data_IF_392575866845
#
_entry.id   IF_392575866845
#
_cell.length_a   1.000
_cell.length_b   1.000
_cell.length_c   1.000
_cell.angle_alpha   90.00
_cell.angle_beta   90.00
_cell.angle_gamma   90.00
#
_symmetry.space_group_name_H-M   'P 1'
#
loop_
_entity.id
_entity.type
_entity.pdbx_description
1 polymer ?
#
# COMPACT_ATOMS: atom_id res chain seq x y z
N UNK A 1 6.95 5.66 -24.18
CA UNK A 1 6.56 5.42 -23.56
C UNK A 1 7.45 6.20 -22.11
N UNK A 2 7.25 6.99 -20.72
CA UNK A 2 7.65 7.93 -19.86
C UNK A 2 7.57 6.86 -19.03
N UNK A 3 8.87 6.24 -18.76
CA UNK A 3 9.13 5.82 -17.11
C UNK A 3 8.70 6.30 -16.10
N UNK A 4 7.40 6.35 -15.47
CA UNK A 4 7.48 6.99 -14.58
C UNK A 4 8.68 6.62 -13.09
N UNK A 5 9.33 6.93 -12.81
CA UNK A 5 10.70 6.78 -11.69
C UNK A 5 10.02 6.58 -10.41
N UNK A 6 8.87 7.30 -10.29
CA UNK A 6 8.65 7.63 -8.34
C UNK A 6 9.29 8.35 -7.74
N UNK A 7 8.90 8.35 -5.95
CA UNK A 7 9.75 9.60 -5.68
C UNK A 7 10.91 9.15 -5.71
N UNK A 8 12.63 9.91 -5.43
CA UNK A 8 13.62 9.12 -5.16
C UNK A 8 13.81 9.15 -3.90
N UNK A 9 13.12 9.34 -2.77
CA UNK A 9 12.82 9.08 -1.65
C UNK A 9 12.59 7.76 -1.07
N UNK A 10 11.63 6.95 -1.88
CA UNK A 10 11.65 5.51 -1.91
C UNK A 10 12.40 4.41 -1.83
N UNK A 11 13.72 4.91 -2.28
CA UNK A 11 14.83 4.21 -2.23
C UNK A 11 14.52 2.66 -3.06
N UNK A 12 13.23 2.61 -3.66
CA UNK A 12 12.85 1.05 -4.61
C UNK A 12 13.53 1.40 -6.47
N UNK A 13 14.10 0.90 -7.03
CA UNK A 13 14.37 1.27 -8.27
C UNK A 13 13.72 1.06 -9.05
N UNK A 14 13.48 2.12 -10.40
CA UNK A 14 12.19 2.24 -11.33
C UNK A 14 12.23 0.50 -11.58
N UNK A 15 10.87 0.21 -11.77
CA UNK A 15 10.44 -1.16 -12.41
C UNK A 15 10.64 -0.69 -13.86
N UNK A 16 11.05 -1.71 -14.86
CA UNK A 16 11.67 -1.84 -16.40
C UNK A 16 10.24 -2.35 -16.65
N UNK A 17 9.38 -2.55 -15.93
CA UNK A 17 8.17 -3.15 -16.96
C UNK A 17 7.13 -1.78 -17.39
N UNK A 18 6.46 -2.12 -18.44
CA UNK A 18 5.73 -1.03 -19.30
C UNK A 18 4.72 -1.04 -18.39
N UNK A 19 3.74 0.50 -18.55
CA UNK A 19 3.58 1.01 -18.25
C UNK A 19 1.36 0.48 -17.63
N UNK A 20 1.37 -0.76 -18.74
CA UNK A 20 0.37 -1.55 -18.85
C UNK A 20 0.30 -2.77 -18.10
N UNK A 21 1.71 -3.45 -17.38
CA UNK A 21 1.89 -4.24 -16.65
C UNK A 21 1.20 -4.31 -15.27
N UNK A 22 0.49 -5.67 -14.85
CA UNK A 22 -0.35 -5.74 -14.04
C UNK A 22 0.62 -5.46 -12.25
N UNK A 23 2.02 -5.10 -12.05
CA UNK A 23 2.64 -4.95 -11.01
C UNK A 23 3.60 -4.00 -11.30
N UNK A 24 3.67 -2.75 -10.29
CA UNK A 24 4.16 -1.46 -10.60
C UNK A 24 5.57 -1.68 -9.43
N UNK A 25 5.26 -2.61 -9.08
CA UNK A 25 6.45 -2.48 -7.73
C UNK A 25 6.76 -4.12 -7.78
N UNK A 26 8.18 -4.42 -7.71
CA UNK A 26 9.10 -5.44 -7.77
C UNK A 26 9.64 -5.73 -6.14
N UNK A 27 8.41 -5.68 -5.36
CA UNK A 27 8.70 -5.82 -3.94
C UNK A 27 9.23 -7.29 -3.27
N UNK A 28 9.13 -8.52 -4.30
CA UNK A 28 10.21 -9.36 -4.19
C UNK A 28 11.28 -9.39 -4.40
N UNK A 29 11.92 -8.58 -5.17
CA UNK A 29 13.36 -8.30 -5.94
C UNK A 29 13.60 -7.66 -4.68
N UNK A 30 13.27 -6.66 -3.78
CA UNK A 30 13.66 -5.92 -2.32
C UNK A 30 13.94 -6.98 -1.32
N UNK A 31 13.04 -8.23 -1.69
CA UNK A 31 13.22 -9.13 -0.33
C UNK A 31 14.46 -9.58 -0.32
N UNK A 32 15.16 -10.21 -0.63
CA UNK A 32 16.82 -10.77 -0.52
C UNK A 32 17.84 -9.86 0.64
N UNK A 33 17.41 -8.25 0.98
CA UNK A 33 18.10 -8.00 1.88
C UNK A 33 17.17 -8.13 3.57
N UNK A 34 15.77 -9.18 3.58
CA UNK A 34 15.33 -9.57 4.33
C UNK A 34 16.14 -10.23 5.21
N UNK A 35 17.18 -10.96 5.07
CA UNK A 35 18.39 -11.79 5.39
C UNK A 35 18.97 -10.50 6.55
N UNK A 36 19.28 -9.45 5.67
CA UNK A 36 20.20 -8.51 6.64
C UNK A 36 19.76 -8.31 7.38
N UNK A 37 18.25 -8.21 8.21
CA UNK A 37 17.31 -7.86 8.64
C UNK A 37 17.87 -8.04 10.43
N UNK A 38 18.45 -7.31 10.73
CA UNK A 38 18.95 -7.37 12.49
C UNK A 38 20.06 -8.72 12.58
N UNK A 39 20.78 -8.19 11.14
CA UNK A 39 21.74 -9.17 11.11
C UNK A 39 23.36 -8.51 10.74
N UNK A 40 24.33 -8.69 11.17
CA UNK A 40 25.31 -8.27 11.66
C UNK A 40 26.35 -9.01 10.57
N UNK A 41 26.84 -9.06 9.46
CA UNK A 41 27.70 -9.33 8.20
C UNK A 41 29.29 -8.98 8.72
N UNK A 42 30.36 -10.16 8.89
CA UNK A 42 31.65 -9.50 8.89
C UNK A 42 32.29 -10.42 8.29
N UNK A 43 33.09 -9.52 7.05
CA UNK A 43 34.82 -9.33 5.93
C UNK A 43 35.90 -9.24 6.80
N UNK A 44 36.26 -9.85 6.69
CA UNK A 44 38.08 -9.19 6.93
C UNK A 44 39.09 -9.72 6.31
N UNK A 45 40.34 -8.88 5.98
CA UNK A 45 41.23 -9.52 5.41
C UNK A 45 42.41 -10.53 6.24
N UNK A 46 42.61 -11.65 5.70
CA UNK A 46 43.46 -12.85 6.27
C UNK A 46 44.75 -12.29 5.72
N UNK A 47 45.93 -12.33 7.05
CA UNK A 47 47.02 -11.84 6.63
C UNK A 47 47.88 -12.61 5.58
N UNK A 48 48.29 -13.05 4.49
CA UNK A 48 48.88 -13.44 3.78
C UNK A 48 50.19 -13.30 3.69
N UNK A 49 50.90 -13.13 4.65
CA UNK A 49 52.42 -12.97 4.73
C UNK A 49 53.15 -13.85 3.55
N UNK A 50 53.58 -13.08 2.74
CA UNK A 50 54.22 -12.96 1.97
C UNK A 50 55.49 -12.15 1.91
N UNK A 51 55.63 -11.41 2.41
CA UNK A 51 57.39 -10.47 3.08
C UNK A 51 58.20 -11.14 4.14
N UNK A 52 57.65 -12.26 4.65
CA UNK A 52 58.87 -13.19 5.18
C UNK A 52 59.60 -14.17 4.25
N UNK A 53 60.42 -13.14 3.21
CA UNK A 53 61.84 -13.62 2.74
C UNK A 53 62.98 -13.13 3.46
N UNK A 54 63.99 -14.56 4.09
CA UNK A 54 65.04 -14.44 5.11
C UNK A 54 65.03 -14.53 6.49
N UNK A 55 64.47 -15.68 6.82
CA UNK A 55 65.20 -16.50 8.49
C UNK A 55 65.94 -17.59 7.16
N UNK A 56 66.57 -17.71 7.12
CA UNK A 56 67.91 -18.98 6.34
C UNK A 56 68.00 -19.26 7.86
N UNK A 57 67.04 -19.92 8.90
CA UNK A 57 67.79 -21.07 9.64
C UNK A 57 68.28 -22.61 8.30
N UNK A 58 69.44 -22.73 8.31
CA UNK A 58 70.16 -23.84 7.15
C UNK A 58 69.44 -24.91 7.66
N UNK A 59 68.44 -25.54 7.17
CA UNK A 59 68.35 -26.91 7.48
C UNK A 59 69.29 -27.63 6.66
N UNK A 60 69.79 -28.61 7.06
CA UNK A 60 70.57 -29.59 6.65
C UNK A 60 70.34 -30.86 5.90
N UNK A 61 69.10 -30.77 5.39
CA UNK A 61 68.33 -32.20 4.86
C UNK A 61 68.12 -32.22 3.71
N UNK A 62 68.34 -32.36 2.55
CA UNK A 62 67.85 -32.66 1.39
C UNK A 62 67.33 -34.08 1.34
N UNK A 63 66.13 -34.26 1.46
CA UNK A 63 66.00 -35.59 0.59
C UNK A 63 65.02 -35.44 -1.22
N UNK A 64 66.12 -35.45 -2.00
CA UNK A 64 66.16 -35.05 -3.26
C UNK A 64 64.93 -35.94 -3.97
N UNK A 65 64.14 -34.89 -5.01
CA UNK A 65 63.22 -35.43 -5.60
C UNK A 65 61.56 -35.82 -6.24
N UNK A 66 61.04 -34.63 -5.82
CA UNK A 66 59.88 -34.22 -6.61
C UNK A 66 59.74 -32.69 -6.81
N UNK A 67 59.19 -32.48 -7.45
CA UNK A 67 58.92 -30.99 -8.37
C UNK A 67 58.26 -30.35 -7.34
N UNK A 68 58.50 -29.17 -7.79
CA UNK A 68 57.71 -27.96 -7.32
C UNK A 68 56.33 -27.90 -7.16
N UNK A 69 55.97 -28.55 -5.98
CA UNK A 69 54.04 -28.37 -5.33
C UNK A 69 54.21 -27.30 -5.28
N UNK A 70 53.30 -26.55 -5.77
CA UNK A 70 52.93 -24.94 -5.77
C UNK A 70 52.31 -24.56 -4.41
N UNK A 71 53.25 -24.26 -3.34
CA UNK A 71 53.16 -23.99 -1.91
C UNK A 71 52.30 -22.90 -1.55
N UNK A 72 51.06 -23.13 -1.52
CA UNK A 72 49.67 -22.53 -1.14
C UNK A 72 50.31 -21.31 -0.20
N UNK A 73 50.35 -20.09 -0.15
CA UNK A 73 50.88 -19.10 1.03
C UNK A 73 49.49 -19.60 2.15
N UNK A 74 50.03 -20.58 3.48
CA UNK A 74 49.37 -20.52 4.50
C UNK A 74 50.22 -19.88 5.37
N UNK A 75 49.61 -18.36 5.95
CA UNK A 75 50.44 -17.97 7.15
C UNK A 75 50.32 -19.21 8.62
N UNK A 76 51.46 -19.46 8.54
CA UNK A 76 51.52 -21.05 9.53
C UNK A 76 50.85 -20.75 10.41
N UNK A 77 50.31 -19.56 11.41
CA UNK A 77 50.20 -19.58 12.92
C UNK A 77 49.13 -19.66 13.35
N UNK A 78 48.08 -19.24 12.15
CA UNK A 78 46.65 -18.79 12.63
C UNK A 78 45.39 -19.92 12.25
N UNK A 79 45.57 -20.81 13.43
CA UNK A 79 44.31 -21.70 13.60
C UNK A 79 42.78 -20.99 13.68
N UNK A 80 42.48 -20.02 13.52
CA UNK A 80 41.12 -19.57 13.15
C UNK A 80 40.74 -18.25 14.26
N UNK A 81 40.04 -17.48 14.65
CA UNK A 81 39.44 -16.35 14.62
C UNK A 81 38.68 -16.56 16.07
N UNK A 82 38.96 -16.12 16.74
CA UNK A 82 37.72 -15.22 17.72
C UNK A 82 36.96 -13.29 17.70
N UNK A 83 35.83 -13.85 17.60
CA UNK A 83 34.73 -12.32 17.26
C UNK A 83 34.01 -12.17 18.37
N UNK A 84 34.27 -10.85 18.88
CA UNK A 84 33.81 -10.44 20.01
C UNK A 84 32.77 -8.89 19.66
N UNK A 85 31.23 -9.12 20.12
CA UNK A 85 30.53 -7.67 19.62
C UNK A 85 30.35 -6.91 20.78
N UNK A 86 29.99 -5.68 21.01
CA UNK A 86 29.30 -4.91 21.71
C UNK A 86 28.56 -4.05 21.71
N UNK A 87 27.65 -3.67 22.23
CA UNK A 87 26.16 -3.26 22.03
C UNK A 87 25.46 -2.11 23.05
N UNK A 88 24.40 -1.96 23.04
CA UNK A 88 23.23 -1.45 24.54
C UNK A 88 22.74 -2.66 24.87
N UNK A 89 22.21 -3.65 24.22
CA UNK A 89 21.62 -4.94 24.79
C UNK A 89 22.33 -5.83 25.43
N UNK A 90 23.93 -5.34 25.46
CA UNK A 90 24.62 -5.98 26.50
C UNK A 90 25.65 -5.39 27.35
N UNK A 91 24.58 -4.14 27.75
CA UNK A 91 25.56 -3.16 28.62
C UNK A 91 26.72 -2.89 27.82
N UNK A 92 27.16 -2.46 26.59
CA UNK A 92 28.07 -2.04 26.04
C UNK A 92 29.37 -2.85 26.49
N UNK A 93 29.46 -3.74 27.26
CA UNK A 93 30.64 -4.63 27.40
C UNK A 93 30.84 -6.24 25.97
N UNK A 94 32.54 -5.88 25.72
CA UNK A 94 32.71 -7.14 24.94
C UNK A 94 32.09 -8.41 25.17
N UNK A 95 31.29 -9.10 24.53
CA UNK A 95 30.80 -11.01 24.34
C UNK A 95 31.91 -10.92 23.10
N UNK A 96 32.42 -12.41 23.81
CA UNK A 96 32.58 -13.43 22.47
C UNK A 96 31.40 -14.02 22.10
N UNK A 97 31.09 -14.06 20.68
CA UNK A 97 30.29 -14.59 19.66
C UNK A 97 30.63 -15.54 19.07
N UNK A 98 31.69 -16.47 19.16
CA UNK A 98 31.92 -17.46 18.38
C UNK A 98 30.90 -18.76 19.23
N UNK A 99 30.35 -19.80 18.08
CA UNK A 99 29.51 -20.71 18.54
C UNK A 99 30.19 -21.44 19.44
N UNK A 100 29.33 -22.27 20.48
CA UNK A 100 30.10 -22.92 21.22
C UNK A 100 30.59 -24.57 20.39
N UNK A 101 31.11 -25.26 20.98
CA UNK A 101 32.16 -26.29 20.39
C UNK A 101 30.79 -27.79 20.16
N UNK A 102 30.16 -27.44 21.40
CA UNK A 102 28.91 -28.20 21.62
C UNK A 102 27.61 -27.78 21.74
N UNK A 103 26.53 -27.63 21.49
CA UNK A 103 25.70 -27.40 21.42
C UNK A 103 24.59 -26.86 23.08
N UNK A 104 25.00 -28.42 23.49
CA UNK A 104 24.39 -28.86 24.79
C UNK A 104 25.17 -28.75 25.95
N UNK A 105 26.23 -28.33 25.76
CA UNK A 105 27.67 -27.75 26.55
C UNK A 105 28.44 -26.24 26.28
N UNK A 106 28.03 -25.36 27.03
CA UNK A 106 28.68 -24.69 26.52
C UNK A 106 30.65 -24.28 27.16
N UNK A 107 30.58 -25.05 28.56
CA UNK A 107 31.84 -25.11 29.01
C UNK A 107 32.66 -25.91 28.16
N UNK A 108 32.63 -26.71 27.02
CA UNK A 108 33.14 -27.11 26.33
C UNK A 108 34.31 -26.19 25.41
N UNK A 109 33.98 -24.93 25.43
CA UNK A 109 34.82 -24.11 24.66
C UNK A 109 33.85 -23.86 23.50
N UNK A 110 34.35 -22.68 22.58
CA UNK A 110 34.01 -21.79 21.39
C UNK A 110 34.88 -22.30 20.41
N UNK A 111 33.86 -22.70 19.00
CA UNK A 111 35.02 -22.71 17.79
C UNK A 111 35.29 -21.79 17.25
N UNK A 112 36.78 -21.79 16.91
CA UNK A 112 37.36 -20.71 16.18
C UNK A 112 36.83 -20.64 14.69
N UNK A 113 36.29 -19.51 14.30
CA UNK A 113 35.69 -18.97 12.66
C UNK A 113 37.14 -18.99 12.11
N UNK A 114 37.15 -19.73 11.21
CA UNK A 114 37.94 -20.20 10.09
C UNK A 114 37.74 -19.34 8.41
N UNK A 115 38.44 -19.02 8.74
CA UNK A 115 38.67 -17.96 7.17
C UNK A 115 38.65 -19.00 5.68
N UNK A 116 37.84 -18.81 5.00
CA UNK A 116 37.67 -19.68 3.92
C UNK A 116 36.67 -19.16 2.68
N UNK A 117 36.62 -19.92 1.70
CA UNK A 117 36.07 -19.09 0.40
C UNK A 117 34.44 -19.32 1.10
N UNK A 118 33.74 -18.10 1.06
CA UNK A 118 32.79 -17.75 1.54
C UNK A 118 31.22 -18.19 0.58
N UNK A 119 30.92 -18.97 1.38
CA UNK A 119 29.77 -20.40 0.72
C UNK A 119 28.84 -20.36 1.37
N UNK A 120 28.14 -19.38 2.07
CA UNK A 120 26.58 -19.35 1.82
C UNK A 120 26.13 -20.21 0.34
N UNK A 121 25.08 -20.95 -0.11
CA UNK A 121 24.83 -21.64 -0.68
C UNK A 121 23.45 -20.45 -1.72
N UNK A 122 22.98 -19.61 -0.62
CA UNK A 122 21.81 -18.75 -0.76
C UNK A 122 21.92 -17.77 -1.03
N UNK A 123 22.83 -16.92 -0.81
CA UNK A 123 23.31 -15.64 -1.15
C UNK A 123 24.30 -14.73 -1.98
N UNK A 124 25.12 -15.68 -2.54
CA UNK A 124 26.36 -15.33 -3.50
C UNK A 124 27.03 -13.78 -3.28
N UNK A 125 27.26 -13.84 -1.30
CA UNK A 125 28.10 -12.82 -0.94
C UNK A 125 28.84 -13.09 -0.33
N UNK A 126 29.80 -12.30 -0.38
CA UNK A 126 31.49 -13.16 0.21
C UNK A 126 31.82 -12.59 1.83
N UNK A 127 30.88 -13.10 2.96
CA UNK A 127 31.33 -13.42 4.56
C UNK A 127 32.32 -14.68 4.92
N UNK A 128 32.30 -14.11 6.56
CA UNK A 128 32.84 -15.12 7.22
C UNK A 128 32.00 -15.44 8.13
N UNK A 129 31.33 -14.37 8.63
CA UNK A 129 30.76 -14.85 9.73
C UNK A 129 29.11 -13.97 9.81
N UNK A 130 28.03 -14.33 10.35
CA UNK A 130 27.16 -13.83 10.28
C UNK A 130 26.21 -13.89 11.85
N UNK A 131 25.91 -11.97 12.34
CA UNK A 131 25.76 -12.55 14.06
C UNK A 131 23.61 -11.96 13.55
N UNK A 132 22.98 -12.75 13.61
CA UNK A 132 21.68 -12.80 13.92
C UNK A 132 21.07 -11.81 15.20
N UNK A 133 21.23 -10.65 15.60
CA UNK A 133 21.17 -10.08 16.42
C UNK A 133 19.43 -10.21 16.95
N UNK A 134 18.55 -10.60 16.00
CA UNK A 134 17.82 -10.76 16.12
C UNK A 134 16.65 -11.84 16.76
N UNK A 135 17.65 -13.03 16.61
CA UNK A 135 17.64 -14.22 17.48
C UNK A 135 17.86 -14.31 18.63
N UNK A 136 19.40 -13.87 18.76
CA UNK A 136 19.99 -13.51 20.05
C UNK A 136 18.95 -12.99 20.95
N UNK A 137 18.50 -11.74 20.89
CA UNK A 137 18.18 -10.49 21.54
C UNK A 137 16.69 -10.83 21.05
N UNK A 138 15.84 -11.51 20.85
CA UNK A 138 14.48 -11.57 20.20
C UNK A 138 13.35 -11.16 21.20
N UNK A 139 13.17 -10.89 22.48
CA UNK A 139 12.44 -10.07 23.00
C UNK A 139 12.65 -8.85 23.55
N UNK A 140 14.03 -8.55 23.64
CA UNK A 140 14.54 -7.23 23.43
C UNK A 140 14.16 -6.61 21.92
N UNK A 141 14.31 -6.87 20.88
CA UNK A 141 14.09 -6.69 19.31
C UNK A 141 12.26 -6.38 19.58
N UNK A 142 11.61 -7.24 20.24
CA UNK A 142 10.20 -6.83 20.16
C UNK A 142 9.55 -5.72 21.25
N UNK A 143 10.53 -5.38 22.32
CA UNK A 143 10.21 -4.82 23.10
C UNK A 143 11.01 -3.38 23.66
N UNK A 144 11.99 -3.29 22.85
CA UNK A 144 13.24 -2.21 22.87
C UNK A 144 13.98 -1.88 21.97
N UNK A 145 13.46 -1.97 20.59
CA UNK A 145 14.06 -2.33 19.78
C UNK A 145 15.43 -1.89 19.25
N UNK A 146 15.21 -0.19 19.88
CA UNK A 146 16.34 0.68 20.05
C UNK A 146 17.59 0.14 20.29
N UNK A 147 17.71 -1.09 21.47
CA UNK A 147 18.65 -1.79 21.79
C UNK A 147 19.40 -2.65 20.92
N UNK A 148 18.63 -3.71 19.93
CA UNK A 148 19.39 -4.30 18.82
C UNK A 148 19.26 -3.59 17.34
N UNK A 149 18.04 -3.01 16.95
CA UNK A 149 18.58 -2.08 15.10
C UNK A 149 19.12 -0.75 15.91
N UNK A 150 20.57 -0.69 16.22
CA UNK A 150 21.64 0.63 16.48
C UNK A 150 22.87 -0.05 16.10
N UNK A 151 23.50 0.63 16.34
CA UNK A 151 25.31 0.78 15.66
C UNK A 151 25.93 -0.30 16.96
N UNK A 152 26.36 -1.20 16.49
CA UNK A 152 27.12 -2.47 16.87
C UNK A 152 28.80 -2.74 16.61
N UNK A 153 29.49 -2.62 17.85
CA UNK A 153 30.90 -2.83 17.52
C UNK A 153 31.61 -4.59 17.55
N UNK A 154 32.31 -4.55 16.44
CA UNK A 154 32.90 -5.64 16.34
C UNK A 154 33.96 -5.99 16.54
N UNK A 155 35.19 -6.82 16.74
CA UNK A 155 36.48 -6.89 17.03
C UNK A 155 36.69 -8.36 16.45
N UNK A 156 37.84 -8.68 15.80
CA UNK A 156 38.54 -10.01 15.33
C UNK A 156 39.84 -10.13 15.80
N UNK A 157 40.19 -11.59 16.52
CA UNK A 157 41.32 -12.05 16.97
C UNK A 157 41.69 -12.77 16.50
N UNK A 158 42.74 -13.03 15.88
CA UNK A 158 43.30 -14.25 15.23
C UNK A 158 43.86 -15.03 16.85
N UNK A 159 43.13 -16.37 16.35
CA UNK A 159 44.22 -17.47 17.14
C UNK A 159 45.01 -18.35 17.02
N UNK A 160 46.25 -18.42 17.43
CA UNK A 160 47.04 -19.59 16.79
C UNK A 160 46.87 -21.13 17.16
N UNK A 161 47.60 -21.88 17.05
CA UNK A 161 47.48 -23.39 16.88
C UNK A 161 47.51 -24.32 18.14
N UNK A 162 48.18 -23.32 18.91
CA UNK A 162 48.08 -23.51 20.67
C UNK A 162 46.88 -22.81 21.39
N UNK A 163 45.95 -22.23 20.81
CA UNK A 163 44.86 -21.54 21.51
C UNK A 163 45.35 -19.88 22.21
N UNK A 164 46.39 -19.60 21.79
CA UNK A 164 46.76 -18.39 22.45
C UNK A 164 45.65 -17.31 21.07
N UNK A 165 45.14 -16.28 21.80
CA UNK A 165 44.97 -14.90 21.13
C UNK A 165 45.57 -13.68 20.75
N UNK A 166 46.08 -13.82 19.61
CA UNK A 166 46.50 -12.67 19.02
C UNK A 166 46.21 -11.24 19.22
N UNK A 167 46.66 -10.15 18.69
CA UNK A 167 46.56 -8.66 19.00
C UNK A 167 45.08 -8.44 18.24
N UNK A 168 44.03 -8.31 18.50
CA UNK A 168 42.67 -8.23 17.79
C UNK A 168 42.50 -6.79 17.09
N UNK A 169 41.67 -6.75 15.80
CA UNK A 169 41.45 -5.58 15.17
C UNK A 169 41.10 -4.58 15.50
N UNK A 170 41.29 -3.43 15.17
CA UNK A 170 40.43 -2.42 15.76
C UNK A 170 38.63 -2.58 15.84
N UNK A 171 38.32 -1.96 16.47
CA UNK A 171 36.50 -2.18 16.44
C UNK A 171 35.93 -1.29 15.04
N UNK A 172 34.93 -2.01 14.52
CA UNK A 172 34.31 -1.74 13.22
C UNK A 172 32.54 -1.20 13.92
N UNK A 173 32.70 -0.21 13.48
CA UNK A 173 31.03 -0.03 13.05
C UNK A 173 30.46 -0.27 12.68
N UNK A 174 29.07 -1.37 13.05
CA UNK A 174 28.07 -1.83 12.59
C UNK A 174 26.63 -1.49 12.71
N UNK A 175 25.91 -0.76 11.51
CA UNK A 175 24.96 -0.40 11.54
C UNK A 175 23.94 -1.15 11.60
N UNK A 176 23.38 -1.83 12.35
CA UNK A 176 22.03 -2.54 12.17
C UNK A 176 20.63 -2.35 12.24
N UNK A 177 20.63 -2.98 11.16
CA UNK A 177 18.96 -2.40 10.56
C UNK A 177 17.42 -2.94 10.40
N UNK A 178 16.63 -2.16 11.35
CA UNK A 178 14.96 -2.61 11.12
C UNK A 178 15.30 -2.65 9.58
N UNK A 179 14.39 -4.05 9.14
CA UNK A 179 14.08 -4.26 7.64
C UNK A 179 12.80 -4.79 7.24
N UNK A 180 12.23 -5.39 8.69
CA UNK A 180 10.72 -5.68 8.24
C UNK A 180 9.41 -4.56 8.46
N UNK A 181 8.95 -4.65 7.38
CA UNK A 181 8.16 -3.87 6.34
C UNK A 181 6.62 -3.90 7.66
N UNK A 182 5.91 -2.94 7.85
CA UNK A 182 5.06 -3.38 8.46
C UNK A 182 3.78 -3.77 8.32
N UNK A 183 3.21 -4.45 8.95
CA UNK A 183 1.40 -4.51 8.34
C UNK A 183 0.85 -3.52 7.51
N UNK A 184 0.53 -4.28 6.38
CA UNK A 184 -0.13 -3.32 5.34
C UNK A 184 -1.90 -3.19 6.38
N UNK A 185 -2.82 -2.34 6.41
CA UNK A 185 -4.16 -1.76 6.69
C UNK A 185 -5.14 -3.44 6.29
N UNK A 186 -5.93 -3.47 6.81
CA UNK A 186 -7.14 -4.31 7.00
C UNK A 186 -8.22 -3.61 6.32
N UNK A 187 -9.26 -4.09 6.12
CA UNK A 187 -10.99 -3.51 6.36
C UNK A 187 -11.22 -2.10 6.15
N UNK A 188 -10.79 -1.67 5.13
CA UNK A 188 -10.46 0.01 4.30
C UNK A 188 -11.83 -0.23 4.05
N UNK A 189 -12.40 0.74 4.57
CA UNK A 189 -14.02 0.90 3.67
C UNK A 189 -14.30 2.62 3.47
N UNK A 190 -14.91 2.72 3.34
CA UNK A 190 -15.34 4.37 2.49
C UNK A 190 -17.01 4.59 2.50
N UNK A 191 -17.09 5.31 3.22
CA UNK A 191 -18.93 6.22 3.53
C UNK A 191 -18.93 7.47 2.79
N UNK A 192 -19.94 8.02 2.54
CA UNK A 192 -20.25 9.34 1.78
C UNK A 192 -21.25 9.25 2.58
N UNK A 193 -21.52 10.75 2.82
CA UNK A 193 -22.38 11.61 3.29
C UNK A 193 -23.10 12.28 2.99
N UNK A 194 -24.75 12.20 3.35
CA UNK A 194 -25.81 12.35 2.74
C UNK A 194 -25.98 13.47 1.60
N UNK A 195 -25.08 14.30 1.71
CA UNK A 195 -25.24 16.03 0.87
C UNK A 195 -23.92 15.45 0.11
N UNK A 196 -23.54 14.41 -0.31
CA UNK A 196 -22.02 13.93 -1.18
C UNK A 196 -21.18 15.41 -1.12
N UNK A 197 -20.68 15.92 0.09
CA UNK A 197 -19.17 16.57 0.08
C UNK A 197 -18.68 15.95 0.72
N UNK A 198 -18.96 15.12 1.19
CA UNK A 198 -17.75 14.30 2.25
C UNK A 198 -17.36 12.95 2.38
N UNK A 199 -16.08 11.99 2.00
CA UNK A 199 -15.88 10.67 2.23
C UNK A 199 -15.39 10.77 3.50
N UNK A 200 -15.64 9.47 4.29
CA UNK A 200 -14.95 9.01 5.26
C UNK A 200 -14.82 7.69 5.16
N UNK A 201 -13.31 7.85 5.09
CA UNK A 201 -12.03 6.38 5.18
C UNK A 201 -12.10 5.98 6.51
N UNK A 202 -12.69 4.43 6.96
CA UNK A 202 -12.49 3.97 7.53
C UNK A 202 -11.33 2.51 7.39
N UNK A 203 -10.36 1.78 8.52
CA UNK A 203 -9.56 0.91 8.37
C UNK A 203 -9.32 0.31 9.58
N UNK A 204 -8.49 -1.04 9.56
CA UNK A 204 -8.60 -1.97 11.15
C UNK A 204 -6.31 -1.46 10.80
N UNK A 205 -6.09 -1.08 11.58
CA UNK A 205 -4.94 -1.46 11.30
C UNK A 205 -3.94 -2.65 12.65
N UNK A 206 -3.28 -3.25 12.79
CA UNK A 206 -2.74 -4.51 13.73
C UNK A 206 -1.43 -4.01 13.53
N UNK A 207 -0.71 -3.72 14.85
CA UNK A 207 0.43 -3.46 14.84
C UNK A 207 1.13 -4.99 15.11
N UNK A 208 2.05 -5.08 14.13
CA UNK A 208 3.15 -6.81 14.31
C UNK A 208 4.52 -6.30 14.26
N UNK A 209 4.90 -4.49 14.06
CA UNK A 209 6.09 -4.16 13.54
C UNK A 209 7.01 -3.50 15.01
N UNK A 210 8.18 -4.15 14.50
CA UNK A 210 8.98 -3.72 15.97
C UNK A 210 9.52 -1.87 15.83
N UNK A 211 9.31 -1.67 14.66
CA UNK A 211 9.97 -0.02 14.76
C UNK A 211 8.58 0.95 14.71
N UNK A 212 7.67 1.52 16.18
CA UNK A 212 7.07 2.12 16.43
C UNK A 212 7.77 3.96 16.56
N UNK A 213 7.39 4.94 16.14
CA UNK A 213 5.52 5.16 16.02
C UNK A 213 5.33 4.65 14.19
N UNK A 214 4.35 4.18 13.95
CA UNK A 214 4.14 3.84 12.71
C UNK A 214 3.06 5.50 12.23
N UNK A 215 3.29 5.67 10.63
CA UNK A 215 2.70 6.67 10.31
C UNK A 215 1.62 6.34 9.11
N UNK A 216 0.33 6.55 9.17
CA UNK A 216 -0.38 6.44 8.31
C UNK A 216 -0.36 7.61 6.77
N UNK A 217 -0.47 6.86 5.67
CA UNK A 217 -0.47 7.79 4.37
C UNK A 217 -1.51 7.26 3.13
N UNK A 218 -2.48 7.73 3.05
CA UNK A 218 -3.38 7.90 2.29
C UNK A 218 -3.17 8.02 0.67
N UNK A 219 -3.32 7.54 -0.17
CA UNK A 219 -3.09 8.11 -1.72
C UNK A 219 -4.35 7.87 -2.24
N UNK A 220 -4.58 8.76 -2.98
CA UNK A 220 -5.80 9.20 -3.63
C UNK A 220 -5.77 9.56 -5.14
N UNK A 221 -6.20 9.03 -5.94
CA UNK A 221 -6.48 9.02 -7.46
C UNK A 221 -7.64 9.51 -7.52
N UNK A 222 -7.74 10.53 -8.82
CA UNK A 222 -9.69 10.80 -9.40
C UNK A 222 -9.57 9.34 -10.24
N UNK A 223 -10.99 9.08 -10.52
CA UNK A 223 -11.06 7.79 -12.06
C UNK A 223 -10.65 8.57 -12.75
N UNK A 224 -10.02 7.71 -13.84
CA UNK A 224 -9.67 8.23 -15.16
C UNK A 224 -10.58 8.74 -16.08
N UNK A 225 -12.19 8.37 -15.85
CA UNK A 225 -13.52 9.20 -16.46
C UNK A 225 -13.42 10.50 -16.72
N UNK A 226 -12.87 11.09 -15.20
CA UNK A 226 -13.13 12.50 -15.35
C UNK A 226 -11.92 13.13 -16.16
N UNK A 227 -10.98 12.50 -17.00
CA UNK A 227 -10.26 13.08 -17.67
C UNK A 227 -10.68 13.76 -19.34
N UNK A 228 -12.05 13.22 -19.45
CA UNK A 228 -12.36 14.11 -20.69
C UNK A 228 -12.51 15.50 -20.87
N UNK A 229 -12.43 16.02 -20.03
CA UNK A 229 -12.33 17.61 -20.09
C UNK A 229 -11.10 18.00 -20.75
N UNK A 230 -10.71 18.21 -21.67
CA UNK A 230 -9.67 18.73 -22.68
C UNK A 230 -8.75 19.99 -21.82
N UNK A 231 -7.95 19.78 -21.17
CA UNK A 231 -7.31 21.01 -20.59
C UNK A 231 -6.73 20.64 -19.14
N UNK A 232 -7.72 19.18 -18.18
CA UNK A 232 -7.39 18.67 -16.83
C UNK A 232 -6.13 17.28 -17.70
N UNK A 233 -5.12 17.80 -18.09
CA UNK A 233 -3.75 17.07 -18.23
C UNK A 233 -3.15 16.62 -17.05
N UNK A 234 -3.56 15.35 -16.43
CA UNK A 234 -2.78 14.60 -15.64
C UNK A 234 -1.94 15.27 -14.35
N UNK A 235 -2.22 16.47 -13.83
CA UNK A 235 -1.34 17.31 -13.08
C UNK A 235 -2.17 17.37 -11.66
N UNK A 236 -3.11 16.37 -11.21
CA UNK A 236 -2.62 16.03 -9.82
C UNK A 236 -2.29 14.51 -9.96
N UNK A 237 -0.87 15.14 -9.48
CA UNK A 237 0.29 14.24 -8.92
C UNK A 237 -0.48 13.20 -7.78
N UNK A 238 -0.13 12.10 -7.77
CA UNK A 238 0.04 11.42 -6.46
C UNK A 238 0.81 12.30 -5.18
N UNK A 239 0.21 14.35 -4.99
CA UNK A 239 0.86 15.32 -4.60
C UNK A 239 0.93 15.25 -2.98
N UNK A 240 0.22 14.60 -2.40
CA UNK A 240 0.32 14.79 -0.95
C UNK A 240 0.17 13.43 -0.17
N UNK A 241 0.91 13.30 -0.05
CA UNK A 241 1.17 12.11 1.10
C UNK A 241 0.79 12.91 2.14
N UNK A 242 -0.18 12.61 2.66
CA UNK A 242 -0.73 13.34 4.26
C UNK A 242 -0.86 12.60 4.71
N UNK A 243 0.10 13.01 6.08
CA UNK A 243 0.64 12.00 6.92
C UNK A 243 -0.56 12.57 7.65
N UNK A 244 -1.28 11.45 8.28
CA UNK A 244 -2.79 11.32 8.52
C UNK A 244 -2.48 10.79 9.91
N UNK A 245 -1.54 10.47 10.47
CA UNK A 245 -1.17 9.53 11.82
C UNK A 245 -2.11 10.28 12.96
N UNK A 246 -3.09 9.23 13.53
CA UNK A 246 -3.64 9.83 14.23
C UNK A 246 -3.22 9.89 15.99
N UNK A 247 -3.30 10.54 16.67
CA UNK A 247 -2.39 10.78 17.72
C UNK A 247 -2.29 9.51 18.74
N UNK A 248 -1.66 8.27 19.20
CA UNK A 248 -1.29 7.77 20.58
C UNK A 248 -1.50 5.96 19.80
N UNK A 249 -1.11 5.87 18.20
CA UNK A 249 -0.84 4.49 18.37
C UNK A 249 0.32 3.96 19.02
N UNK A 250 0.35 2.93 19.69
CA UNK A 250 1.05 2.01 20.63
C UNK A 250 0.31 1.28 20.53
N UNK A 251 1.67 0.21 20.78
CA UNK A 251 1.84 -1.50 20.69
C UNK A 251 0.58 -2.08 22.06
N UNK A 252 0.11 -3.23 22.19
CA UNK A 252 0.02 -3.76 20.97
C UNK A 252 -1.96 -3.75 20.87
N UNK A 253 -2.41 -2.57 20.28
CA UNK A 253 -4.12 -2.94 20.23
C UNK A 253 -4.33 -2.77 18.72
N UNK A 254 -5.12 -3.61 18.04
CA UNK A 254 -5.48 -3.56 16.76
C UNK A 254 -6.67 -2.06 17.14
N UNK A 255 -6.62 -1.72 16.13
CA UNK A 255 -7.11 -0.09 16.43
C UNK A 255 -7.98 0.20 15.09
N UNK A 256 -9.52 0.90 14.88
CA UNK A 256 -10.12 1.58 13.74
C UNK A 256 -9.80 2.46 14.14
N UNK A 257 -9.16 3.06 12.65
CA UNK A 257 -9.07 4.81 12.21
C UNK A 257 -9.69 4.86 11.35
N UNK A 258 -10.13 6.47 11.45
CA UNK A 258 -10.62 7.03 10.47
C UNK A 258 -10.32 8.21 10.29
N UNK A 259 -10.16 8.60 8.21
CA UNK A 259 -9.67 9.86 8.13
C UNK A 259 -11.31 10.53 7.05
N UNK A 260 -11.30 11.62 7.30
CA UNK A 260 -12.09 12.72 6.52
C UNK A 260 -11.59 13.09 5.27
N UNK A 261 -12.12 13.38 4.18
CA UNK A 261 -11.71 14.04 2.95
C UNK A 261 -12.60 15.02 2.37
N UNK A 262 -12.33 16.07 2.00
CA UNK A 262 -13.27 17.06 1.17
C UNK A 262 -12.80 17.06 0.28
N UNK A 263 -13.23 16.53 -1.39
CA UNK A 263 -12.38 16.71 -2.27
C UNK A 263 -12.97 18.11 -2.82
N UNK A 264 -12.05 18.64 -3.87
CA UNK A 264 -12.34 19.67 -4.53
C UNK A 264 -12.91 20.03 -5.48
N UNK A 265 -13.53 18.84 -5.94
CA UNK A 265 -14.79 18.63 -6.96
C UNK A 265 -15.49 17.57 -6.58
N UNK A 266 -16.47 17.91 -7.04
CA UNK A 266 -17.46 15.98 -7.27
C UNK A 266 -16.87 15.39 -7.82
N UNK A 267 -17.08 14.02 -7.89
CA UNK A 267 -16.45 13.03 -8.84
C UNK A 267 -16.42 11.98 -8.19
N UNK A 268 -15.72 10.62 -8.93
CA UNK A 268 -14.86 9.47 -8.59
C UNK A 268 -13.59 9.17 -7.73
N UNK A 269 -13.67 9.28 -7.00
CA UNK A 269 -12.42 9.18 -6.30
C UNK A 269 -11.83 7.55 -5.54
N UNK A 270 -10.28 7.09 -6.15
CA UNK A 270 -9.82 5.78 -5.80
C UNK A 270 -8.85 5.98 -4.90
N UNK A 271 -8.85 5.62 -3.37
CA UNK A 271 -7.95 5.76 -2.24
C UNK A 271 -7.41 3.97 -1.88
N UNK A 272 -6.32 4.46 -1.31
CA UNK A 272 -5.27 2.99 -0.82
C UNK A 272 -4.36 3.45 0.22
N UNK A 273 -4.36 3.07 1.23
CA UNK A 273 -3.50 3.20 2.82
C UNK A 273 -1.87 2.35 2.43
N UNK A 274 -0.66 2.73 2.94
CA UNK A 274 -0.15 1.88 3.41
C UNK A 274 0.74 3.03 4.90
N UNK A 275 1.33 2.02 4.96
CA UNK A 275 1.88 2.53 6.57
C UNK A 275 3.37 2.64 6.64
N UNK A 276 4.02 3.42 7.08
CA UNK A 276 5.21 3.24 7.22
C UNK A 276 6.09 3.61 8.38
N UNK A 277 7.20 2.90 9.43
CA UNK A 277 7.59 2.07 10.21
C UNK A 277 8.62 3.44 10.55
N UNK A 278 9.25 3.68 11.74
CA UNK A 278 10.19 4.89 12.23
C UNK A 278 11.49 4.09 11.59
N UNK A 279 11.76 2.98 11.02
CA UNK A 279 12.73 2.46 10.12
C UNK A 279 13.11 2.81 9.11
N UNK A 280 11.94 3.34 8.19
CA UNK A 280 11.48 3.75 7.11
C UNK A 280 10.94 2.82 6.38
N UNK A 281 10.82 1.56 6.49
CA UNK A 281 10.01 0.57 6.15
C UNK A 281 8.42 1.04 5.63
N UNK A 282 7.91 0.44 4.40
CA UNK A 282 6.77 0.89 3.97
C UNK A 282 6.40 -0.64 4.02
N UNK A 283 4.62 -0.77 4.40
CA UNK A 283 4.06 -1.89 4.70
C UNK A 283 3.34 -2.06 2.78
N UNK A 284 2.72 -3.27 2.44
CA UNK A 284 2.23 -3.73 1.45
C UNK A 284 1.20 -2.81 1.29
N UNK A 285 0.87 -2.27 -0.03
CA UNK A 285 -0.38 -1.30 -0.48
C UNK A 285 -1.44 -1.91 -0.13
N UNK A 286 -2.70 -1.41 0.46
CA UNK A 286 -3.89 -1.81 1.40
C UNK A 286 -4.43 -2.35 -0.30
N UNK A 287 -5.98 -2.89 0.18
CA UNK A 287 -6.35 -3.29 -0.88
C UNK A 287 -7.35 -1.53 -1.23
N UNK A 288 -7.61 -1.19 -2.72
CA UNK A 288 -8.49 0.08 -2.77
C UNK A 288 -9.71 0.01 -2.79
N UNK A 289 -10.39 0.76 -1.86
CA UNK A 289 -11.28 1.27 -2.19
C UNK A 289 -11.70 2.40 -2.97
N UNK A 290 -13.04 2.82 -3.34
CA UNK A 290 -14.17 3.84 -4.30
C UNK A 290 -14.87 4.30 -3.54
N UNK A 291 -14.88 5.60 -3.68
CA UNK A 291 -15.76 6.44 -3.27
C UNK A 291 -16.33 7.21 -4.21
N UNK A 292 -17.58 8.06 -4.41
CA UNK A 292 -18.18 8.73 -5.67
C UNK A 292 -18.88 9.79 -4.49
N UNK A 293 -18.70 11.08 -4.79
CA UNK A 293 -19.79 12.14 -4.63
C UNK A 293 -19.90 12.86 -5.96
N UNK A 294 -21.60 12.83 -5.85
CA UNK A 294 -22.47 13.43 -6.80
C UNK A 294 -23.18 14.70 -6.71
N UNK A 295 -23.72 15.40 -7.79
CA UNK A 295 -24.76 16.95 -7.61
C UNK A 295 -25.33 16.02 -7.23
N UNK A 296 -25.70 16.59 -5.88
CA UNK A 296 -27.36 16.71 -5.37
C UNK A 296 -28.55 17.93 -5.64
N UNK A 297 -27.94 18.13 -6.98
CA UNK A 297 -28.85 19.42 -7.37
C UNK A 297 -29.96 18.41 -8.33
N UNK A 298 -31.30 18.89 -8.11
CA UNK A 298 -32.09 18.44 -8.68
C UNK A 298 -32.64 19.14 -10.70
N UNK A 299 -32.87 18.16 -11.13
CA UNK A 299 -33.02 18.28 -12.66
C UNK A 299 -34.51 19.53 -12.76
N UNK A 300 -34.03 20.40 -13.64
CA UNK A 300 -35.22 21.05 -14.08
C UNK A 300 -36.63 20.02 -14.53
N UNK A 301 -37.68 20.40 -13.53
CA UNK A 301 -39.28 20.00 -14.09
C UNK A 301 -39.30 19.52 -15.47
N UNK A 302 -40.19 18.71 -15.99
CA UNK A 302 -39.89 19.15 -17.40
C UNK A 302 -41.71 19.95 -17.71
N UNK A 303 -41.53 20.67 -18.91
CA UNK A 303 -42.66 21.28 -19.35
C UNK A 303 -43.94 20.53 -20.19
N UNK A 304 -45.09 20.64 -19.34
CA UNK A 304 -46.02 20.20 -19.72
C UNK A 304 -47.19 21.43 -19.89
N UNK A 305 -48.29 20.81 -20.71
CA UNK A 305 -49.48 21.43 -20.66
C UNK A 305 -50.28 20.78 -20.96
N UNK A 306 -51.74 21.54 -20.15
CA UNK A 306 -53.26 20.55 -20.64
C UNK A 306 -53.68 20.13 -21.54
N UNK A 307 -53.56 19.16 -22.02
CA UNK A 307 -54.46 18.73 -23.43
C UNK A 307 -56.02 18.60 -23.10
N UNK A 308 -56.58 19.95 -23.64
CA UNK A 308 -57.57 20.30 -23.59
C UNK A 308 -58.95 19.76 -24.31
N UNK A 309 -57.86 19.28 -25.87
CA UNK A 309 -58.66 18.59 -26.95
C UNK A 309 -59.07 16.76 -26.47
N UNK A 310 -60.66 16.23 -26.58
CA UNK A 310 -60.62 15.36 -26.10
C UNK A 310 -60.06 14.04 -27.39
N UNK A 311 -59.00 13.35 -27.19
CA UNK A 311 -58.45 12.70 -27.43
C UNK A 311 -58.45 11.05 -27.66
N UNK A 312 -59.46 10.85 -28.69
CA UNK A 312 -59.52 9.19 -29.42
C UNK A 312 -58.46 8.59 -29.76
N UNK A 313 -58.43 7.31 -28.69
CA UNK A 313 -57.48 6.12 -28.89
C UNK A 313 -56.34 6.66 -28.03
N UNK A 314 -56.54 7.43 -27.20
CA UNK A 314 -55.39 7.59 -25.92
C UNK A 314 -54.41 8.82 -25.91
N UNK A 315 -53.03 8.64 -25.34
CA UNK A 315 -52.92 10.29 -24.84
C UNK A 315 -51.02 9.83 -25.46
N UNK A 316 -51.15 10.93 -26.26
CA UNK A 316 -49.82 10.74 -26.54
C UNK A 316 -48.95 12.39 -26.32
N UNK A 317 -47.78 12.27 -25.58
CA UNK A 317 -47.36 13.77 -24.91
C UNK A 317 -45.42 13.53 -25.35
N UNK A 318 -44.90 14.77 -25.86
CA UNK A 318 -43.73 14.93 -26.18
C UNK A 318 -43.37 15.71 -25.02
N UNK A 319 -42.36 15.25 -24.19
CA UNK A 319 -41.37 15.76 -23.21
C UNK A 319 -39.99 16.40 -24.84
N UNK A 320 -40.08 17.78 -24.70
CA UNK A 320 -38.89 18.06 -25.93
C UNK A 320 -38.04 19.38 -24.92
N UNK A 321 -36.83 19.38 -25.55
CA UNK A 321 -35.76 20.42 -24.38
C UNK A 321 -35.29 19.67 -23.10
N UNK A 322 -35.46 18.67 -22.93
CA UNK A 322 -35.19 17.77 -21.74
C UNK A 322 -33.59 18.58 -21.83
N UNK A 323 -33.15 18.70 -20.17
CA UNK A 323 -31.83 19.33 -19.72
C UNK A 323 -31.07 17.91 -19.86
N UNK A 324 -29.64 18.16 -20.69
CA UNK A 324 -29.04 16.87 -20.87
C UNK A 324 -28.54 16.15 -19.56
N UNK A 325 -28.64 16.35 -18.10
CA UNK A 325 -28.41 15.57 -17.78
C UNK A 325 -30.31 14.70 -17.27
N UNK A 326 -30.65 14.79 -17.75
CA UNK A 326 -32.02 14.22 -17.39
C UNK A 326 -31.60 13.02 -17.88
N UNK A 327 -32.08 11.51 -17.59
CA UNK A 327 -32.00 10.27 -17.88
C UNK A 327 -33.51 9.66 -18.42
N UNK A 328 -34.13 9.69 -17.31
CA UNK A 328 -35.68 9.09 -17.25
C UNK A 328 -36.48 10.14 -17.05
N UNK A 329 -37.82 10.10 -17.76
CA UNK A 329 -38.82 10.85 -17.16
C UNK A 329 -40.13 10.08 -16.55
N UNK A 330 -40.69 10.56 -15.36
CA UNK A 330 -41.51 9.50 -14.48
C UNK A 330 -42.93 9.78 -14.72
N UNK A 331 -43.65 9.25 -15.34
CA UNK A 331 -45.43 9.42 -15.15
C UNK A 331 -46.26 8.29 -14.32
N UNK A 332 -46.74 9.52 -13.69
CA UNK A 332 -48.17 9.41 -12.71
C UNK A 332 -49.50 9.56 -13.52
N UNK A 333 -50.20 8.51 -13.18
CA UNK A 333 -52.03 9.08 -13.39
C UNK A 333 -52.77 9.16 -12.21
N UNK A 334 -53.61 10.17 -11.84
CA UNK A 334 -54.24 9.43 -11.11
C UNK A 334 -55.99 10.20 -11.90
N UNK A 335 -56.88 9.94 -11.49
CA UNK A 335 -58.16 9.60 -11.81
C UNK A 335 -59.15 11.28 -10.90
N UNK A 336 -58.17 11.57 -9.69
CA UNK A 336 -58.63 12.42 -9.00
C UNK A 336 -58.08 13.74 -9.22
N UNK A 337 -58.43 15.04 -9.21
CA UNK A 337 -57.78 15.88 -9.73
C UNK A 337 -56.39 16.17 -8.44
N UNK A 338 -55.37 16.47 -8.92
CA UNK A 338 -54.13 16.39 -7.81
C UNK A 338 -53.44 17.80 -7.53
N UNK A 339 -54.34 18.20 -6.06
CA UNK A 339 -54.10 19.18 -5.15
C UNK A 339 -53.08 19.00 -4.87
N UNK A 340 -52.28 18.31 -4.56
CA UNK A 340 -50.29 18.19 -4.21
C UNK A 340 -49.83 16.92 -4.36
N UNK A 341 -48.86 17.32 -4.49
CA UNK A 341 -47.63 16.53 -4.97
C UNK A 341 -47.94 14.99 -4.28
N UNK A 342 -48.39 14.75 -3.20
CA UNK A 342 -48.59 13.32 -2.51
C UNK A 342 -49.89 13.12 -2.20
N UNK A 343 -50.62 13.52 -3.29
CA UNK A 343 -52.10 12.90 -3.47
C UNK A 343 -52.52 11.18 -3.71
N UNK A 344 -53.21 11.20 -2.24
CA UNK A 344 -53.37 9.38 -2.77
C UNK A 344 -54.34 9.24 -3.56
N UNK A 345 -53.99 8.42 -4.33
CA UNK A 345 -54.45 7.62 -6.02
C UNK A 345 -53.41 8.05 -7.61
N UNK A 346 -52.23 8.76 -6.69
CA UNK A 346 -51.17 9.02 -8.04
C UNK A 346 -50.22 7.90 -8.04
N UNK A 347 -50.44 7.16 -9.12
CA UNK A 347 -49.94 6.08 -9.56
C UNK A 347 -48.73 5.99 -10.68
N UNK A 348 -47.41 5.72 -10.58
CA UNK A 348 -46.59 5.37 -11.60
C UNK A 348 -47.19 4.63 -12.55
N UNK A 349 -46.97 4.96 -14.03
CA UNK A 349 -47.78 4.14 -15.17
C UNK A 349 -46.60 4.15 -16.34
N UNK A 350 -45.90 5.11 -16.01
CA UNK A 350 -44.51 4.70 -17.00
C UNK A 350 -43.06 5.34 -16.41
N UNK A 351 -42.31 4.74 -17.27
CA UNK A 351 -40.49 5.57 -16.88
C UNK A 351 -40.17 5.53 -18.79
N UNK A 352 -40.19 6.40 -19.25
CA UNK A 352 -39.71 6.84 -20.33
C UNK A 352 -38.33 6.96 -20.55
N UNK A 353 -37.35 6.25 -20.92
CA UNK A 353 -35.94 6.80 -21.73
C UNK A 353 -35.56 8.05 -22.11
N UNK A 354 -35.41 9.00 -21.85
CA UNK A 354 -34.57 9.98 -22.50
C UNK A 354 -33.92 10.15 -23.68
N UNK A 355 -33.70 10.43 -24.78
CA UNK A 355 -33.54 10.12 -25.80
C UNK A 355 -32.92 11.50 -26.79
N UNK A 356 -32.05 12.15 -26.52
CA UNK A 356 -31.31 13.19 -27.24
C UNK A 356 -31.91 14.56 -26.83
N UNK A 357 -32.40 14.44 -25.39
CA UNK A 357 -33.15 15.60 -24.83
C UNK A 357 -34.39 15.71 -25.31
N UNK A 358 -35.33 13.87 -25.54
CA UNK A 358 -36.81 14.05 -26.05
C UNK A 358 -37.30 12.80 -25.28
N UNK A 359 -38.45 12.70 -24.64
CA UNK A 359 -38.98 11.53 -24.36
C UNK A 359 -40.17 12.14 -25.06
N UNK A 360 -41.29 10.49 -25.61
CA UNK A 360 -42.16 10.63 -25.71
C UNK A 360 -43.26 9.59 -24.83
N UNK A 361 -44.33 10.06 -24.31
CA UNK A 361 -45.33 9.42 -23.17
C UNK A 361 -46.46 8.84 -24.38
N UNK A 362 -47.22 7.56 -24.07
CA UNK A 362 -48.01 7.45 -24.95
C UNK A 362 -48.62 6.33 -24.13
N UNK A 363 -50.23 7.29 -24.26
CA UNK A 363 -50.82 6.18 -23.03
C UNK A 363 -52.38 5.49 -24.08
N UNK A 364 -52.71 4.11 -23.73
CA UNK A 364 -53.79 3.83 -24.61
C UNK A 364 -55.13 3.73 -23.49
N UNK A 365 -55.26 4.07 -22.45
CA UNK A 365 -55.73 4.01 -21.40
C UNK A 365 -56.96 5.28 -22.26
N UNK A 366 -58.39 4.46 -21.86
CA UNK A 366 -59.88 4.77 -22.51
C UNK A 366 -60.74 5.12 -21.45
N UNK A 367 -60.88 5.90 -20.97
CA UNK A 367 -62.35 5.99 -20.17
C UNK A 367 -63.52 5.39 -20.73
N UNK A 368 -64.25 5.47 -19.51
CA UNK A 368 -66.09 4.86 -20.27
C UNK A 368 -66.71 5.57 -20.73
N UNK A 369 -66.64 7.01 -20.67
CA UNK A 369 -67.21 8.16 -20.90
C UNK A 369 -66.01 9.22 -20.60
N UNK A 370 -66.17 10.67 -21.45
CA UNK A 370 -65.13 11.07 -22.12
C UNK A 370 -65.12 11.81 -20.43
N UNK A 371 -63.79 11.81 -20.00
CA UNK A 371 -63.35 12.67 -18.64
C UNK A 371 -62.00 13.01 -18.63
N UNK A 372 -61.75 14.02 -17.20
CA UNK A 372 -60.38 14.43 -17.65
C UNK A 372 -59.49 13.06 -15.87
N UNK A 373 -58.36 13.13 -16.62
CA UNK A 373 -57.34 12.27 -16.11
C UNK A 373 -56.04 13.63 -15.92
N UNK A 374 -55.82 12.85 -14.38
CA UNK A 374 -54.72 13.68 -14.30
C UNK A 374 -53.76 13.03 -14.20
N UNK A 375 -52.37 14.14 -14.75
CA UNK A 375 -50.79 13.57 -14.67
C UNK A 375 -49.78 14.19 -13.56
N UNK A 376 -48.97 13.57 -13.20
CA UNK A 376 -47.31 14.07 -12.63
C UNK A 376 -46.63 13.61 -13.09
N UNK A 377 -45.70 14.08 -13.66
CA UNK A 377 -44.55 14.06 -14.14
C UNK A 377 -42.81 14.51 -13.48
N UNK A 378 -42.13 13.63 -13.48
CA UNK A 378 -40.96 14.23 -12.84
C UNK A 378 -39.74 13.27 -13.70
N UNK A 379 -38.97 14.37 -13.68
CA UNK A 379 -37.59 14.21 -14.47
C UNK A 379 -36.29 13.65 -13.70
N UNK A 380 -35.56 12.62 -14.00
CA UNK A 380 -34.78 11.80 -13.20
C UNK A 380 -33.51 11.96 -14.27
N UNK A 381 -32.46 12.54 -13.19
CA UNK A 381 -31.16 12.46 -13.68
C UNK A 381 -30.23 10.88 -13.51
N UNK A 382 -28.77 11.46 -14.81
CA UNK A 382 -27.92 10.14 -14.59
C UNK A 382 -27.29 9.71 -13.04
N UNK A 383 -27.34 10.86 -11.88
CA UNK A 383 -27.10 10.65 -10.25
C UNK A 383 -28.06 10.07 -9.29
N UNK A 384 -29.34 10.18 -9.46
CA UNK A 384 -30.70 9.42 -8.89
C UNK A 384 -31.60 10.84 -8.44
N UNK A 385 -31.46 12.48 -8.75
CA UNK A 385 -31.67 12.97 -8.38
C UNK A 385 -33.28 13.71 -9.35
N UNK A 386 -34.15 13.58 -8.60
CA UNK A 386 -35.68 13.89 -8.80
C UNK A 386 -35.79 15.46 -9.36
N UNK A 387 -36.29 15.63 -10.13
CA UNK A 387 -36.97 17.03 -10.17
C UNK A 387 -38.20 17.73 -9.10
N UNK A 388 -38.51 18.63 -9.00
CA UNK A 388 -40.19 19.16 -8.81
C UNK A 388 -40.82 18.88 -9.70
N UNK A 389 -41.76 18.05 -9.74
CA UNK A 389 -42.92 17.56 -10.23
C UNK A 389 -44.16 18.97 -10.91
N UNK A 390 -44.26 18.11 -12.23
CA UNK A 390 -45.06 19.25 -13.25
C UNK A 390 -46.03 18.24 -13.26
N UNK A 391 -47.67 19.01 -13.36
CA UNK A 391 -48.35 18.44 -13.52
C UNK A 391 -49.22 18.76 -14.82
N UNK A 392 -50.16 18.02 -14.93
CA UNK A 392 -51.57 18.79 -16.05
C UNK A 392 -52.46 17.53 -16.10
N UNK A 393 -53.40 18.45 -17.32
CA UNK A 393 -54.82 17.05 -17.13
C UNK A 393 -54.53 17.14 -18.61
N UNK A 394 -55.58 15.80 -18.93
CA UNK A 394 -56.09 15.30 -20.41
C UNK A 394 -57.51 14.93 -20.32
N UNK A 395 -58.41 15.39 -21.47
CA UNK A 395 -59.26 14.91 -21.55
C UNK A 395 -59.26 13.50 -22.82
N UNK A 396 -59.66 12.81 -22.15
CA UNK A 396 -59.97 11.33 -23.06
C UNK A 396 -61.53 11.29 -23.42
N UNK A 397 -61.49 10.79 -24.54
CA UNK A 397 -62.57 10.22 -24.87
C UNK A 397 -62.85 9.08 -24.36
N UNK A 398 -64.19 9.07 -24.28
CA UNK A 398 -65.09 7.75 -24.13
C UNK A 398 -64.83 6.99 -25.63
N UNK A 399 -65.22 5.68 -25.56
CA UNK A 399 -65.65 4.63 -26.96
C UNK A 399 -66.58 5.05 -27.59
#
# INVERSE_FOLDING_TARGET
>A
GTVYQGPADLGIPPSSRPITGTERYHWDAAQVYRQAHGTAFLLWDVPTDTSQKQNTLADPFQFGGLGPVATLPVNPNVAGYRIYRKGPATGNQWQLVNPPKVSSNPAAGHRLIQPGKPKDPTTGGDFFYADRLVDVFGPLARTRPDQVFTTWQYKVCPVDLLGQEGACSQPADIPVRDLLPPAPVSDLQIGVDEQHTKLTLTWTYTATDHSEPVKFYVLRSPDPVSLTEPGVLASTPITAWVDITPNGLSRPNTQQVTFQYTPPKQGLYWFRIQVRDHAGNWSAPGAPVKGGLYPRQKPPAPSVSDVNQCMPGGLSVDFTGLASQVRQIIVYRSFDPITNVNAPGVQIIQRIKVENGRATFKEAYQPPVDAWVYYKVEALDGYGNVSDPATFKARLCGP
#
